data_IF_801650187147
#
_entry.id   IF_801650187147
#
_cell.length_a   1.000
_cell.length_b   1.000
_cell.length_c   1.000
_cell.angle_alpha   90.00
_cell.angle_beta   90.00
_cell.angle_gamma   90.00
#
_symmetry.space_group_name_H-M   'P 1'
#
loop_
_entity.id
_entity.type
_entity.pdbx_description
1 polymer ?
#
# COMPACT_ATOMS: atom_id res chain seq x y z
N UNK A 1 -13.28 -2.26 0.69
CA UNK A 1 -12.71 -1.27 -0.14
C UNK A 1 -12.55 -1.80 -1.68
N UNK A 2 -12.86 -2.93 -1.81
CA UNK A 2 -12.51 -3.16 -3.47
C UNK A 2 -11.08 -3.59 -3.34
N UNK A 3 -10.52 -3.85 -2.48
CA UNK A 3 -8.82 -4.88 -2.78
C UNK A 3 -8.80 -5.95 -3.50
N UNK A 4 -8.42 -6.56 -4.25
CA UNK A 4 -7.87 -7.67 -4.57
C UNK A 4 -6.55 -8.43 -3.49
N UNK A 5 -6.70 -9.11 -3.05
CA UNK A 5 -5.37 -9.64 -2.25
C UNK A 5 -4.51 -10.68 -3.25
N UNK A 6 -3.37 -10.45 -3.37
CA UNK A 6 -2.50 -11.06 -4.53
C UNK A 6 -1.89 -12.11 -4.18
N UNK A 7 -1.00 -12.22 -3.03
CA UNK A 7 -0.57 -12.98 -2.57
C UNK A 7 -0.24 -12.84 -0.97
N UNK A 8 0.03 -13.73 -0.34
CA UNK A 8 0.93 -13.41 0.63
C UNK A 8 2.41 -13.84 0.74
N UNK A 9 3.19 -12.83 1.33
CA UNK A 9 4.83 -13.22 1.05
C UNK A 9 5.37 -12.76 2.50
N UNK A 10 5.88 -14.17 3.14
CA UNK A 10 6.49 -14.01 4.62
C UNK A 10 4.67 -13.66 5.30
N UNK A 11 5.51 -12.96 6.43
CA UNK A 11 4.44 -12.82 7.25
C UNK A 11 3.08 -11.39 6.56
N UNK A 12 3.80 -10.73 5.32
CA UNK A 12 3.11 -9.79 4.42
C UNK A 12 2.07 -10.26 3.58
N UNK A 13 1.41 -9.09 3.58
CA UNK A 13 0.36 -9.30 2.14
C UNK A 13 -0.06 -8.48 1.28
N UNK A 14 0.22 -8.53 -0.02
CA UNK A 14 -0.04 -7.64 -0.96
C UNK A 14 -1.14 -7.73 -1.66
N UNK A 15 -1.77 -6.48 -1.59
CA UNK A 15 -3.12 -6.11 -1.85
C UNK A 15 -3.44 -4.97 -3.55
N UNK A 16 -3.85 -5.65 -4.11
CA UNK A 16 -3.93 -4.27 -5.49
C UNK A 16 -5.75 -3.73 -5.49
N UNK A 17 -5.16 -2.58 -5.58
CA UNK A 17 -6.71 -1.56 -5.88
C UNK A 17 -6.84 -1.51 -7.49
N UNK A 18 -7.22 -2.04 -8.35
CA UNK A 18 -7.20 -1.96 -9.94
C UNK A 18 -8.13 -0.88 -10.40
N UNK A 19 -8.13 -0.51 -11.07
CA UNK A 19 -9.07 0.36 -12.12
C UNK A 19 -10.04 -0.39 -13.06
N UNK A 20 -11.58 0.13 -12.79
CA UNK A 20 -11.88 -0.12 -13.71
C UNK A 20 -13.05 0.77 -14.37
N UNK A 21 -14.40 0.66 -14.85
CA UNK A 21 -15.00 1.41 -15.84
C UNK A 21 -16.32 2.07 -14.45
N UNK A 22 -15.86 1.74 -13.41
CA UNK A 22 -16.57 2.19 -12.36
C UNK A 22 -15.50 2.78 -10.88
N UNK A 23 -14.50 2.62 -11.35
CA UNK A 23 -13.41 3.34 -10.17
C UNK A 23 -12.09 4.00 -11.62
N UNK A 24 -12.11 4.88 -10.30
CA UNK A 24 -11.10 5.46 -10.97
C UNK A 24 -9.93 5.23 -10.45
N UNK A 25 -8.61 5.61 -10.76
CA UNK A 25 -7.14 5.64 -10.23
C UNK A 25 -7.44 6.63 -9.33
N UNK A 26 -7.61 7.75 -8.98
CA UNK A 26 -7.88 8.10 -7.81
C UNK A 26 -8.60 7.93 -6.33
N UNK A 27 -9.83 7.18 -6.79
CA UNK A 27 -10.76 6.33 -6.01
C UNK A 27 -9.79 5.01 -5.32
N UNK A 28 -9.08 4.49 -6.61
CA UNK A 28 -8.27 3.37 -6.16
C UNK A 28 -7.12 3.68 -4.79
N UNK A 29 -6.43 4.69 -5.62
CA UNK A 29 -5.56 5.45 -4.32
C UNK A 29 -6.16 5.78 -2.72
N UNK A 30 -7.20 6.34 -2.93
CA UNK A 30 -8.26 6.68 -1.96
C UNK A 30 -8.53 5.35 -1.24
N UNK A 31 -9.19 4.41 -1.67
CA UNK A 31 -9.45 3.52 -0.95
C UNK A 31 -8.36 2.11 -0.67
N UNK A 32 -7.21 2.43 -0.73
CA UNK A 32 -5.99 2.03 -0.58
C UNK A 32 -5.40 2.43 0.87
N UNK A 33 -5.05 3.91 0.71
CA UNK A 33 -5.18 4.48 1.94
C UNK A 33 -6.05 4.42 3.01
N UNK A 34 -7.30 4.31 2.72
CA UNK A 34 -8.59 4.46 3.69
C UNK A 34 -8.37 2.85 4.08
N UNK A 35 -8.29 2.08 3.53
CA UNK A 35 -7.95 0.54 3.68
C UNK A 35 -7.02 0.33 4.78
N UNK A 36 -5.88 1.06 4.43
CA UNK A 36 -4.58 1.16 5.41
C UNK A 36 -5.04 1.67 7.06
N UNK A 37 -5.15 2.63 6.59
CA UNK A 37 -5.71 3.41 7.82
C UNK A 37 -6.50 2.63 9.18
N UNK A 38 -7.85 2.24 8.34
CA UNK A 38 -8.42 1.53 9.01
C UNK A 38 -8.13 0.14 9.51
N UNK A 39 -7.25 -0.23 8.73
CA UNK A 39 -6.73 -1.84 9.30
C UNK A 39 -5.44 -1.53 10.92
N UNK A 40 -4.83 -0.22 10.73
CA UNK A 40 -4.61 0.64 11.42
C UNK A 40 -5.04 0.13 13.24
N UNK A 41 -6.12 1.18 12.73
CA UNK A 41 -7.48 1.62 13.69
C UNK A 41 -7.76 0.48 14.37
N UNK A 42 -8.31 -0.79 13.56
CA UNK A 42 -8.70 -2.39 13.93
C UNK A 42 -7.57 -2.87 14.74
N UNK A 43 -6.51 -2.83 14.27
CA UNK A 43 -5.37 -3.87 15.25
C UNK A 43 -5.12 -2.56 17.08
N UNK A 44 -5.37 -1.46 16.79
CA UNK A 44 -5.41 -0.80 18.04
C UNK A 44 -6.47 -1.00 18.64
N UNK A 45 -7.31 -1.48 18.20
CA UNK A 45 -8.21 -1.53 18.79
C UNK A 45 -8.08 -3.68 19.71
N UNK A 46 -7.34 -4.18 19.01
CA UNK A 46 -7.14 -5.49 19.15
C UNK A 46 -6.22 -5.71 19.67
N UNK A 47 -5.33 -4.41 20.13
CA UNK A 47 -4.42 -4.60 21.22
C UNK A 47 -4.69 -4.17 22.54
N UNK A 48 -5.60 -3.72 22.96
CA UNK A 48 -6.37 -3.08 23.94
C UNK A 48 -6.01 -4.05 24.89
N UNK A 49 -5.72 -4.37 26.03
CA UNK A 49 -5.48 -5.08 27.21
C UNK A 49 -4.35 -6.70 26.73
N UNK A 50 -4.02 -6.25 25.89
CA UNK A 50 -2.99 -7.29 25.10
C UNK A 50 -1.28 -7.14 25.66
N UNK A 51 -0.66 -8.42 26.30
CA UNK A 51 0.61 -7.98 26.47
C UNK A 51 1.23 -7.94 25.55
N UNK A 52 1.19 -8.81 23.93
CA UNK A 52 2.05 -8.82 22.88
C UNK A 52 1.04 -7.83 21.77
N UNK A 53 1.79 -7.24 21.20
CA UNK A 53 1.07 -6.06 20.80
C UNK A 53 1.34 -6.76 19.06
N UNK A 54 0.65 -6.79 18.34
CA UNK A 54 0.57 -6.97 16.79
C UNK A 54 0.80 -5.24 15.96
N UNK A 55 1.59 -5.25 15.24
CA UNK A 55 1.78 -4.02 14.35
C UNK A 55 1.77 -4.29 12.90
N UNK A 56 1.00 -3.42 12.40
CA UNK A 56 2.03 -3.64 10.89
C UNK A 56 1.94 -2.36 10.04
N UNK A 57 3.28 -2.54 8.79
CA UNK A 57 3.53 -1.40 8.33
C UNK A 57 3.41 -1.47 6.96
N UNK A 58 2.41 -0.28 6.63
CA UNK A 58 1.41 -0.03 5.33
C UNK A 58 2.29 0.57 4.12
N UNK A 59 2.59 0.25 3.05
CA UNK A 59 3.61 0.71 2.13
C UNK A 59 2.41 0.96 0.75
N UNK A 60 1.91 2.22 0.50
CA UNK A 60 1.18 2.79 -0.75
C UNK A 60 2.07 2.78 -2.04
N UNK A 61 1.63 2.45 -2.96
CA UNK A 61 2.77 2.88 -4.04
C UNK A 61 1.02 2.97 -5.54
N UNK A 62 1.35 3.84 -6.36
CA UNK A 62 0.66 4.23 -7.56
C UNK A 62 1.21 4.08 -9.20
N UNK A 63 0.89 2.85 -9.85
CA UNK A 63 1.53 3.15 -10.83
C UNK A 63 0.88 1.96 -11.77
N UNK A 64 1.26 1.67 -13.13
CA UNK A 64 1.12 0.40 -13.56
C UNK A 64 1.58 -0.74 -13.77
N UNK A 65 0.85 -1.39 -13.88
CA UNK A 65 1.55 -2.63 -12.93
C UNK A 65 1.28 -4.25 -13.97
N UNK A 66 2.29 -5.00 -14.36
CA UNK A 66 1.84 -5.96 -15.48
C UNK A 66 1.16 -6.96 -14.67
N UNK A 67 0.39 -7.83 -14.62
CA UNK A 67 -0.41 -8.68 -14.59
C UNK A 67 -0.21 -10.35 -15.39
N UNK A 68 -0.10 -11.57 -15.20
CA UNK A 68 0.14 -12.35 -15.92
C UNK A 68 0.03 -13.66 -14.94
N UNK A 69 -0.25 -14.84 -15.74
CA UNK A 69 -0.58 -16.15 -14.81
C UNK A 69 0.58 -16.87 -15.63
N UNK A 70 1.59 -17.13 -14.79
CA UNK A 70 2.44 -17.41 -14.47
C UNK A 70 2.42 -19.31 -13.66
N UNK A 71 3.01 -20.38 -14.35
CA UNK A 71 2.80 -21.35 -13.92
C UNK A 71 2.58 -22.62 -14.72
N UNK A 72 2.18 -23.77 -14.16
CA UNK A 72 2.12 -25.16 -14.99
C UNK A 72 0.56 -24.73 -15.28
N UNK A 73 -0.10 -24.89 -16.63
CA UNK A 73 -1.07 -24.77 -17.06
C UNK A 73 -1.87 -26.03 -17.11
N UNK A 74 -1.08 -26.88 -16.51
CA UNK A 74 -1.75 -28.20 -16.29
C UNK A 74 -2.35 -28.43 -14.65
N UNK A 75 -1.46 -27.80 -13.78
CA UNK A 75 -1.78 -27.95 -12.78
C UNK A 75 -2.68 -26.92 -11.59
N UNK A 76 -2.06 -25.87 -11.92
CA UNK A 76 -2.05 -24.73 -11.18
C UNK A 76 -1.44 -23.25 -12.11
N UNK A 77 -2.46 -22.31 -11.40
CA UNK A 77 -2.80 -21.11 -12.11
C UNK A 77 -1.90 -20.04 -11.11
N UNK A 78 -1.02 -19.59 -11.00
CA UNK A 78 -0.69 -18.58 -10.05
C UNK A 78 -0.31 -17.31 -10.68
N UNK A 79 -1.37 -16.29 -10.55
CA UNK A 79 -1.22 -14.49 -11.13
C UNK A 79 -0.14 -14.25 -10.39
N UNK A 80 0.70 -13.47 -10.73
CA UNK A 80 1.57 -12.87 -10.27
C UNK A 80 1.45 -11.07 -11.34
N UNK A 81 1.93 -10.37 -9.71
CA UNK A 81 2.05 -8.92 -10.54
C UNK A 81 3.31 -8.55 -10.74
N UNK A 82 4.11 -8.24 -11.65
CA UNK A 82 5.25 -7.81 -11.84
C UNK A 82 4.95 -6.15 -12.18
N UNK A 83 6.37 -5.57 -11.67
CA UNK A 83 6.50 -3.86 -12.15
C UNK A 83 7.63 -3.25 -11.05
N UNK A 84 7.91 -2.34 -11.72
CA UNK A 84 8.98 -1.32 -10.46
C UNK A 84 8.02 -0.25 -9.27
N UNK A 85 6.27 -0.42 -10.05
CA UNK A 85 5.51 -0.08 -9.01
C UNK A 85 5.20 -0.95 -7.76
N UNK A 86 5.47 -2.42 -7.76
CA UNK A 86 5.24 -3.15 -6.93
C UNK A 86 6.68 -3.30 -6.04
N UNK A 87 7.67 -3.08 -6.63
CA UNK A 87 8.39 -3.15 -5.67
C UNK A 87 9.26 -1.73 -4.90
N UNK A 88 8.39 -0.61 -5.41
CA UNK A 88 8.15 0.42 -4.62
C UNK A 88 7.76 0.31 -3.74
N UNK A 89 6.30 -0.25 -3.94
CA UNK A 89 5.57 -0.13 -2.37
C UNK A 89 6.34 -1.08 -1.80
N UNK A 90 6.73 -2.16 -1.91
CA UNK A 90 7.61 -2.84 -1.15
C UNK A 90 8.37 -1.98 0.04
N UNK A 91 9.27 -1.14 -0.80
CA UNK A 91 10.14 -0.68 -0.40
C UNK A 91 9.31 0.09 0.70
N UNK A 92 8.38 1.28 0.51
CA UNK A 92 7.76 2.02 1.60
C UNK A 92 7.30 1.16 2.29
N UNK A 93 6.80 -0.21 2.26
CA UNK A 93 6.40 -1.06 3.40
C UNK A 93 7.67 -1.17 4.50
N UNK A 94 8.65 -1.41 3.99
CA UNK A 94 9.32 -1.14 5.02
C UNK A 94 9.86 0.03 5.57
N UNK A 95 10.32 0.64 4.87
CA UNK A 95 10.47 2.06 5.67
C UNK A 95 9.70 2.44 6.38
N UNK A 96 8.04 2.09 6.01
CA UNK A 96 7.21 2.96 7.19
C UNK A 96 7.10 2.63 8.72
N UNK A 97 7.38 3.33 9.83
CA UNK A 97 7.29 3.25 11.43
C UNK A 97 6.07 2.45 11.29
N UNK A 98 6.00 1.63 12.34
CA UNK A 98 4.89 0.57 12.81
C UNK A 98 3.74 1.19 13.13
N UNK A 99 2.57 1.05 12.72
CA UNK A 99 1.52 1.34 12.99
C UNK A 99 1.00 2.71 11.99
N UNK A 100 1.79 2.72 11.12
CA UNK A 100 1.76 3.90 10.06
C UNK A 100 1.32 3.37 8.83
N UNK A 101 1.00 4.69 7.82
CA UNK A 101 0.76 4.25 6.29
C UNK A 101 1.67 5.00 5.38
N UNK A 102 2.87 4.48 4.82
CA UNK A 102 3.43 5.85 3.70
C UNK A 102 3.31 5.60 2.69
N UNK A 103 3.02 6.86 2.05
CA UNK A 103 2.43 6.48 0.53
C UNK A 103 3.69 7.23 -0.25
N UNK A 104 3.98 6.90 -1.25
CA UNK A 104 4.50 7.44 -2.60
C UNK A 104 4.16 9.62 -2.82
N UNK A 105 5.30 9.76 -3.32
CA UNK A 105 4.29 11.14 -3.92
C UNK A 105 3.66 10.85 -4.94
N UNK A 106 4.12 9.91 -6.10
CA UNK A 106 2.68 9.42 -6.80
C UNK A 106 1.17 9.12 -6.76
N UNK A 107 1.08 8.86 -5.37
CA UNK A 107 -0.01 8.26 -4.51
C UNK A 107 -0.71 10.00 -3.90
N UNK A 108 0.47 10.33 -3.65
CA UNK A 108 -0.21 11.82 -2.77
C UNK A 108 -0.64 12.66 -3.49
N UNK A 109 -0.17 13.00 -4.59
CA UNK A 109 -0.58 13.67 -5.87
C UNK A 109 -2.50 13.20 -6.19
N UNK A 110 -2.30 11.98 -6.17
CA UNK A 110 -3.89 11.45 -6.57
C UNK A 110 -4.69 11.83 -5.63
N UNK A 111 -4.32 12.05 -4.29
CA UNK A 111 -5.19 12.10 -3.44
C UNK A 111 -5.31 13.50 -1.97
N UNK A 112 -4.02 14.33 -2.31
CA UNK A 112 -4.11 15.30 -1.70
C UNK A 112 -4.84 16.06 -1.05
N UNK A 113 -6.28 16.33 -1.49
CA UNK A 113 -6.83 17.31 -1.01
C UNK A 113 -8.06 16.61 -0.27
N UNK A 114 -7.60 15.13 0.04
CA UNK A 114 -8.49 14.26 1.05
C UNK A 114 -7.45 13.56 2.17
N UNK A 115 -6.54 14.13 1.89
CA UNK A 115 -5.67 13.11 3.76
C UNK A 115 -4.71 14.55 3.98
N UNK A 116 -4.48 14.29 5.35
CA UNK A 116 -3.96 14.98 6.11
C UNK A 116 -2.22 14.16 6.27
N UNK A 117 -1.18 14.88 6.02
CA UNK A 117 0.08 14.39 6.14
C UNK A 117 1.08 14.57 7.42
N UNK A 118 1.44 14.10 8.09
CA UNK A 118 1.94 13.73 9.07
C UNK A 118 3.30 14.05 8.89
N UNK A 119 3.85 13.52 7.88
CA UNK A 119 5.58 14.38 7.89
C UNK A 119 5.92 13.76 6.58
N UNK A 120 7.11 13.93 5.79
CA UNK A 120 7.28 13.89 4.36
C UNK A 120 8.98 13.83 4.56
N UNK A 121 9.44 12.56 3.70
CA UNK A 121 10.83 12.36 3.69
C UNK A 121 11.06 11.89 2.74
N UNK A 122 12.22 11.32 2.19
CA UNK A 122 12.76 10.86 0.87
C UNK A 122 13.51 9.57 1.30
N UNK A 123 13.20 8.39 0.50
CA UNK A 123 13.94 7.07 0.82
C UNK A 123 14.73 6.79 -0.68
N UNK A 124 15.57 5.84 -0.43
CA UNK A 124 16.87 5.55 -1.43
C UNK A 124 16.13 3.91 -1.69
N UNK A 125 15.37 4.08 -3.23
CA UNK A 125 15.14 2.46 -3.29
C UNK A 125 16.04 1.68 -4.28
N UNK A 126 16.17 0.72 -3.84
CA UNK A 126 17.31 -0.33 -4.09
C UNK A 126 17.43 -0.10 -5.52
N UNK A 127 18.37 0.00 -6.29
CA UNK A 127 18.48 -0.22 -7.76
C UNK A 127 18.05 0.56 -8.74
N UNK A 128 18.07 1.82 -7.75
CA UNK A 128 17.47 2.85 -8.42
C UNK A 128 18.33 4.21 -7.86
N UNK A 129 19.23 5.28 -8.67
CA UNK A 129 20.23 6.74 -8.36
C UNK A 129 19.17 7.11 -7.32
N UNK A 130 17.71 7.53 -7.86
CA UNK A 130 17.16 9.01 -7.19
C UNK A 130 16.29 8.53 -6.09
N UNK A 131 16.13 9.76 -5.42
CA UNK A 131 15.36 9.48 -4.07
C UNK A 131 14.18 9.52 -4.50
N UNK A 132 13.03 8.98 -3.48
CA UNK A 132 11.83 8.96 -3.52
C UNK A 132 11.08 9.68 -2.65
N UNK A 133 10.52 10.88 -2.90
CA UNK A 133 9.75 11.28 -1.79
C UNK A 133 8.50 10.94 -1.71
N UNK A 134 8.56 10.41 -0.37
CA UNK A 134 7.24 9.77 0.85
C UNK A 134 6.79 10.88 2.05
N UNK A 135 5.05 9.98 2.11
CA UNK A 135 4.35 10.83 2.96
C UNK A 135 4.12 9.89 4.15
N UNK A 136 4.09 10.44 5.03
CA UNK A 136 3.04 9.50 6.04
C UNK A 136 2.02 10.50 6.46
N UNK A 137 1.20 9.29 6.02
CA UNK A 137 -0.38 10.15 6.25
C UNK A 137 -0.72 10.16 7.63
N UNK A 138 -1.29 11.00 8.48
CA UNK A 138 -1.81 11.00 9.71
C UNK A 138 -3.52 10.36 9.37
N UNK A 139 -4.31 11.52 8.49
CA UNK A 139 -5.50 10.77 8.94
C UNK A 139 -6.06 11.34 7.24
N UNK A 140 -7.55 10.93 7.15
CA UNK A 140 -7.97 11.16 5.62
C UNK A 140 -8.41 12.93 6.49
N UNK A 141 -9.14 13.59 5.70
CA UNK A 141 -9.65 14.65 5.64
C UNK A 141 -10.98 14.28 5.63
N UNK A 142 -12.18 15.22 6.62
CA UNK A 142 -13.44 15.14 6.34
C UNK A 142 -13.92 15.32 5.22
N UNK A 143 -15.15 14.72 4.50
CA UNK A 143 -15.59 14.92 2.88
C UNK A 143 -16.70 16.10 3.39
#
# INVERSE_FOLDING_TARGET
>A
NGATIDKFVGDAIMALFLESKNRSHEECAYNAVKTGLEMIEALRTFNQNRQDQVNIRVGINSGTVIMGDIGSKLYRRDYTVIGDSVNIAARLESAAEKGSVLVSDTTYKLIKDFVEIEDTSSIIVKGKAEELLVHKVAQLLPI
#
